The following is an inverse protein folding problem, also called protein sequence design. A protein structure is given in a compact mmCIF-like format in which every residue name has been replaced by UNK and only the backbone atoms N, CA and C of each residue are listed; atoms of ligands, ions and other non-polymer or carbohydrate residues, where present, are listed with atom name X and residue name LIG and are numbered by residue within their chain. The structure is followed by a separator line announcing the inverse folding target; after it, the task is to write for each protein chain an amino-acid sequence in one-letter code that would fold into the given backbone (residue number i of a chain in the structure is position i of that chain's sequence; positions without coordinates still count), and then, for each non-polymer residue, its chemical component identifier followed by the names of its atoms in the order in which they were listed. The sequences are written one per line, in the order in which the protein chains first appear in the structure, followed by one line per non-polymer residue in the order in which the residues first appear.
data_IF_100163648295
#
_entry.id   IF_100163648295
#
_cell.length_a   1.000
_cell.length_b   1.000
_cell.length_c   1.000
_cell.angle_alpha   90.00
_cell.angle_beta   90.00
_cell.angle_gamma   90.00
#
_symmetry.space_group_name_H-M   'P 1'
#
loop_
_entity.id
_entity.type
_entity.pdbx_description
1 polymer ?
#
# COMPACT_ATOMS: atom_id res chain seq x y z
N UNK A 1 -11.89 -9.34 0.22
CA UNK A 1 -10.64 -9.18 0.91
C UNK A 1 -9.86 -8.00 1.02
N UNK A 2 -10.12 -7.02 0.40
CA UNK A 2 -9.97 -5.46 0.36
C UNK A 2 -10.39 -4.76 1.78
N UNK A 3 -10.62 -5.18 2.14
CA UNK A 3 -11.46 -4.85 3.34
C UNK A 3 -10.23 -4.82 4.45
N UNK A 4 -10.40 -6.69 4.60
CA UNK A 4 -9.03 -7.14 5.59
C UNK A 4 -7.23 -5.96 5.53
N UNK A 5 -7.11 -6.33 3.91
CA UNK A 5 -6.21 -5.47 3.98
C UNK A 5 -6.31 -3.79 3.76
N UNK A 6 -7.05 -3.61 4.02
CA UNK A 6 -7.30 -2.33 4.71
C UNK A 6 -6.87 -1.72 6.25
N UNK A 7 -7.71 -2.79 6.65
CA UNK A 7 -7.94 -2.74 8.40
C UNK A 7 -6.47 -3.51 8.76
N UNK A 8 -5.28 -4.38 7.77
CA UNK A 8 -4.33 -4.23 8.50
C UNK A 8 -3.40 -2.55 8.17
N UNK A 9 -3.61 -2.34 6.88
CA UNK A 9 -2.65 -1.03 7.01
C UNK A 9 -3.12 -0.19 8.07
N UNK A 10 -4.25 -0.23 8.18
CA UNK A 10 -4.94 1.29 9.48
C UNK A 10 -3.93 1.07 10.51
N UNK A 11 -4.03 2.32 11.36
CA UNK A 11 -2.93 2.38 12.59
C UNK A 11 -3.97 1.72 13.57
N UNK A 12 -3.92 1.20 14.68
CA UNK A 12 -4.93 0.44 15.55
C UNK A 12 -5.76 1.76 16.34
N UNK A 13 -4.92 3.09 16.65
CA UNK A 13 -5.83 3.59 17.18
C UNK A 13 -6.94 4.28 16.17
N UNK A 14 -6.93 4.19 14.69
CA UNK A 14 -7.41 5.00 13.72
C UNK A 14 -8.99 3.96 13.64
N UNK A 15 -8.81 2.54 13.68
CA UNK A 15 -9.66 1.96 13.17
C UNK A 15 -11.10 1.51 13.37
N UNK A 16 -11.40 2.18 14.66
CA UNK A 16 -12.61 2.63 15.02
C UNK A 16 -13.48 3.75 14.43
N UNK A 17 -12.33 4.97 13.51
CA UNK A 17 -13.29 5.64 12.95
C UNK A 17 -13.75 5.10 11.44
N UNK A 18 -12.79 4.07 10.33
CA UNK A 18 -12.86 3.82 9.59
C UNK A 18 -13.63 2.55 9.14
N UNK A 19 -13.73 1.99 10.35
CA UNK A 19 -14.05 0.07 10.14
C UNK A 19 -15.44 0.04 11.27
N UNK A 20 -16.15 0.07 11.09
CA UNK A 20 -17.68 0.58 11.78
C UNK A 20 -17.87 -1.47 12.84
N UNK A 21 -18.13 -1.69 13.87
CA UNK A 21 -18.28 -3.14 14.25
C UNK A 21 -19.04 -3.75 13.72
N UNK A 22 -18.28 -3.99 12.67
CA UNK A 22 -19.14 -5.84 11.70
C UNK A 22 -19.20 -6.75 12.86
N UNK A 23 -20.02 -7.63 11.97
CA UNK A 23 -20.59 -8.65 12.76
C UNK A 23 -19.16 -10.08 12.46
N UNK A 24 -17.72 -9.70 12.03
CA UNK A 24 -16.79 -10.13 11.52
C UNK A 24 -15.76 -9.83 12.63
N UNK A 25 -15.76 -8.49 12.83
CA UNK A 25 -14.78 -7.95 13.46
C UNK A 25 -13.90 -8.32 14.48
N UNK A 26 -14.70 -9.76 15.53
CA UNK A 26 -14.33 -10.11 16.47
C UNK A 26 -13.06 -11.42 15.40
N UNK A 27 -13.13 -11.53 14.41
CA UNK A 27 -12.07 -12.40 14.06
C UNK A 27 -10.78 -11.41 13.02
N UNK A 28 -11.03 -10.17 13.14
CA UNK A 28 -10.13 -9.30 12.58
C UNK A 28 -9.04 -9.01 14.07
N UNK A 29 -9.50 -9.46 15.37
CA UNK A 29 -8.17 -9.79 16.05
C UNK A 29 -7.64 -11.24 16.39
N UNK A 30 -8.05 -11.59 15.70
CA UNK A 30 -7.26 -12.82 15.73
C UNK A 30 -6.42 -12.68 14.39
N UNK A 31 -6.38 -11.75 13.72
CA UNK A 31 -5.19 -11.93 12.43
C UNK A 31 -4.42 -11.09 12.98
N UNK A 32 -2.62 -11.49 12.39
CA UNK A 32 -1.30 -11.12 12.97
C UNK A 32 -1.50 -9.56 13.14
N UNK A 33 -0.59 -9.02 14.14
CA UNK A 33 -0.59 -7.63 13.78
C UNK A 33 0.58 -7.34 12.84
N UNK A 34 0.18 -6.07 11.97
CA UNK A 34 1.04 -5.67 11.57
C UNK A 34 2.07 -4.53 11.82
N UNK A 35 3.30 -4.84 12.86
CA UNK A 35 4.01 -4.25 13.51
C UNK A 35 4.58 -3.28 12.01
N UNK A 36 4.18 -2.17 11.64
CA UNK A 36 4.28 -1.51 10.88
C UNK A 36 4.78 0.01 11.09
N UNK A 37 5.83 0.49 10.74
CA UNK A 37 6.26 1.88 11.31
C UNK A 37 5.41 2.89 11.50
N UNK A 38 4.23 2.92 10.85
CA UNK A 38 3.21 4.00 10.88
C UNK A 38 2.22 3.55 11.70
N UNK A 39 2.43 2.07 13.01
CA UNK A 39 1.23 1.95 13.29
C UNK A 39 2.00 2.30 14.74
N UNK A 40 2.26 3.24 15.05
CA UNK A 40 2.40 4.47 16.27
C UNK A 40 2.10 4.13 17.84
N UNK A 41 2.40 3.95 18.82
CA UNK A 41 1.85 4.04 19.91
C UNK A 41 1.68 5.44 20.67
N UNK A 42 0.95 5.22 21.60
CA UNK A 42 1.31 7.11 22.42
C UNK A 42 2.32 7.40 22.13
N UNK A 43 3.31 6.55 23.14
CA UNK A 43 4.42 7.34 23.67
C UNK A 43 5.23 7.44 22.70
N UNK A 44 5.38 6.56 21.74
CA UNK A 44 6.43 6.69 20.51
C UNK A 44 6.68 8.52 20.15
N UNK A 45 7.38 9.18 20.13
CA UNK A 45 8.12 10.47 19.25
C UNK A 45 8.05 10.43 17.60
N UNK A 46 7.45 10.50 16.84
CA UNK A 46 7.31 10.66 15.47
C UNK A 46 7.38 11.79 15.27
N UNK A 47 8.11 12.25 13.57
CA UNK A 47 7.67 13.56 12.60
C UNK A 47 6.37 13.10 11.87
N UNK A 48 6.24 11.99 11.73
CA UNK A 48 4.85 11.31 10.67
C UNK A 48 3.96 10.98 11.56
N UNK A 49 2.28 11.39 11.75
CA UNK A 49 1.40 9.71 12.21
C UNK A 49 0.37 10.68 11.16
N UNK A 50 -0.15 8.98 11.04
CA UNK A 50 -1.60 8.58 10.97
C UNK A 50 -2.69 10.04 11.45
N UNK A 51 -3.82 10.24 10.76
CA UNK A 51 -4.68 10.71 11.78
C UNK A 51 -6.18 10.62 10.19
N UNK A 52 -7.08 11.27 11.40
CA UNK A 52 -8.40 11.22 10.92
C UNK A 52 -8.48 12.55 11.25
N UNK A 53 -9.60 13.44 9.86
CA UNK A 53 -10.37 14.58 10.08
C UNK A 53 -11.39 14.98 10.76
N UNK A 54 -11.16 15.36 11.87
CA UNK A 54 -12.33 15.43 13.04
C UNK A 54 -13.60 16.31 12.43
N UNK A 55 -15.03 16.06 13.05
CA UNK A 55 -15.73 17.26 12.99
C UNK A 55 -15.88 17.76 14.59
N UNK A 56 -15.35 18.59 13.83
CA UNK A 56 -15.27 20.03 14.97
C UNK A 56 -14.56 21.28 14.35
N UNK A 57 -15.91 22.65 14.40
CA UNK A 57 -16.05 23.60 14.20
C UNK A 57 -14.53 24.52 14.39
N UNK A 58 -14.14 24.68 12.92
CA UNK A 58 -12.94 25.65 13.30
C UNK A 58 -12.94 26.94 12.49
N UNK A 59 -12.76 28.02 13.31
CA UNK A 59 -13.28 29.11 12.56
C UNK A 59 -12.47 29.49 10.79
N UNK A 60 -13.65 30.08 10.18
CA UNK A 60 -12.97 30.13 9.02
C UNK A 60 -11.70 30.55 8.55
N UNK A 61 -10.65 29.44 7.59
CA UNK A 61 -9.70 29.86 7.42
C UNK A 61 -8.39 29.57 8.23
N UNK A 62 -8.92 28.68 9.44
CA UNK A 62 -8.16 28.07 10.65
C UNK A 62 -7.60 26.86 10.18
N UNK A 63 -7.83 26.10 8.78
CA UNK A 63 -7.87 24.38 8.68
C UNK A 63 -8.61 23.45 9.67
N UNK A 64 -8.03 22.49 10.03
CA UNK A 64 -8.65 21.41 10.24
C UNK A 64 -7.94 20.66 11.52
N UNK A 65 -8.87 20.08 12.28
CA UNK A 65 -8.29 19.55 13.34
C UNK A 65 -8.19 17.81 13.29
N UNK A 66 -7.08 17.32 13.71
CA UNK A 66 -6.93 15.72 12.83
C UNK A 66 -6.42 14.67 14.28
N UNK A 67 -7.31 13.80 14.77
CA UNK A 67 -6.75 12.90 15.51
C UNK A 67 -5.37 11.91 15.02
N UNK A 68 -4.46 11.83 15.77
CA UNK A 68 -2.85 11.56 15.50
C UNK A 68 -2.58 10.15 16.41
N UNK A 69 -3.70 9.17 17.11
CA UNK A 69 -3.29 8.72 18.30
C UNK A 69 -2.91 9.19 19.82
N UNK A 70 -2.59 10.67 18.98
CA UNK A 70 -2.10 11.49 20.61
C UNK A 70 -3.32 11.89 21.55
N UNK A 71 -3.05 12.27 22.83
CA UNK A 71 -3.83 12.98 23.78
C UNK A 71 -4.27 14.20 23.54
N UNK A 72 -3.11 14.95 22.67
CA UNK A 72 -3.29 16.04 22.25
C UNK A 72 -3.91 15.92 20.78
N UNK A 73 -5.16 16.55 19.70
CA UNK A 73 -4.80 17.01 18.47
C UNK A 73 -3.89 17.47 18.00
N UNK A 74 -3.60 17.36 16.36
CA UNK A 74 -3.39 18.66 15.46
C UNK A 74 -4.08 19.68 14.88
N UNK A 75 -3.45 20.58 14.36
CA UNK A 75 -3.81 21.69 14.22
C UNK A 75 -3.11 21.63 12.51
N UNK A 76 -4.17 21.55 11.70
CA UNK A 76 -3.70 21.70 10.11
C UNK A 76 -3.83 22.74 9.74
N UNK A 77 -3.17 23.60 8.70
CA UNK A 77 -3.43 24.91 8.26
C UNK A 77 -4.66 24.25 6.90
N UNK A 78 -4.57 23.29 6.28
CA UNK A 78 -5.70 22.96 5.35
C UNK A 78 -6.77 22.77 5.93
N UNK A 79 -7.95 23.01 4.97
CA UNK A 79 -9.16 22.76 5.14
C UNK A 79 -9.60 21.18 4.47
N UNK A 80 -9.38 20.26 5.07
CA UNK A 80 -10.06 18.87 4.75
C UNK A 80 -11.63 18.27 4.97
N UNK A 81 -12.07 17.61 4.49
CA UNK A 81 -13.46 16.93 4.74
C UNK A 81 -13.18 15.92 6.05
N UNK A 82 -14.28 16.26 7.37
CA UNK A 82 -14.19 15.15 8.42
C UNK A 82 -14.53 13.80 7.55
N UNK A 83 -13.28 12.83 8.29
CA UNK A 83 -13.45 11.63 8.57
C UNK A 83 -12.73 11.42 7.08
N UNK A 84 -11.48 12.13 6.64
CA UNK A 84 -10.43 12.13 5.76
C UNK A 84 -9.20 11.61 6.34
N UNK A 85 -8.66 10.12 6.08
CA UNK A 85 -7.42 10.15 6.39
C UNK A 85 -6.62 10.53 5.85
N UNK A 86 -5.56 11.14 6.90
CA UNK A 86 -4.41 11.73 6.49
C UNK A 86 -3.16 11.71 7.28
N UNK A 87 -2.01 11.71 6.30
CA UNK A 87 -0.75 11.68 7.19
C UNK A 87 0.00 13.10 7.19
N UNK A 88 -0.36 13.11 9.08
CA UNK A 88 0.68 14.53 9.01
C UNK A 88 1.93 14.73 9.56
N UNK A 89 2.81 15.63 8.53
CA UNK A 89 3.78 15.91 9.20
C UNK A 89 4.02 17.50 10.55
N UNK A 90 4.15 16.40 11.93
CA UNK A 90 4.73 17.70 12.82
C UNK A 90 5.83 18.77 12.70
N UNK A 91 5.12 19.84 12.94
CA UNK A 91 6.21 20.34 13.42
C UNK A 91 7.23 20.46 14.35
N UNK A 92 8.67 20.62 14.66
CA UNK A 92 9.91 20.22 15.53
C UNK A 92 8.95 21.05 16.68
N UNK A 93 8.21 21.95 17.01
CA UNK A 93 8.45 22.52 18.28
C UNK A 93 6.92 22.58 19.10
N UNK A 94 6.59 21.73 19.35
CA UNK A 94 5.19 21.61 19.83
C UNK A 94 4.57 21.34 21.00
N UNK A 95 5.95 21.43 22.03
CA UNK A 95 5.78 20.78 23.92
C UNK A 95 4.55 21.86 24.33
N UNK A 96 4.72 22.99 24.24
CA UNK A 96 3.95 23.58 24.66
C UNK A 96 2.10 24.52 24.40
N UNK A 97 1.95 23.94 23.26
CA UNK A 97 0.57 23.99 22.64
C UNK A 97 -0.47 22.62 22.99
N UNK A 98 -1.47 23.74 22.95
CA UNK A 98 -2.86 22.74 23.58
C UNK A 98 -3.12 21.69 22.40
N UNK A 99 -2.69 22.23 20.90
CA UNK A 99 -2.94 21.34 20.18
C UNK A 99 -1.68 20.91 19.38
N UNK A 100 -1.35 20.05 18.88
CA UNK A 100 0.00 19.94 17.87
C UNK A 100 0.05 20.65 16.49
N UNK A 101 0.83 21.39 15.98
CA UNK A 101 0.35 21.50 15.06
C UNK A 101 1.23 20.97 13.62
N UNK A 102 1.14 21.21 12.47
CA UNK A 102 1.36 20.57 11.59
C UNK A 102 0.76 20.66 9.90
N UNK A 103 1.42 19.70 9.51
CA UNK A 103 0.86 20.10 8.13
C UNK A 103 0.09 18.83 7.44
N UNK A 104 -1.18 18.40 6.40
CA UNK A 104 -1.46 17.33 5.92
C UNK A 104 -0.11 16.98 4.61
N UNK A 105 0.67 15.83 4.77
CA UNK A 105 1.49 15.62 3.31
C UNK A 105 0.96 14.11 2.80
N UNK A 106 1.54 14.15 1.46
CA UNK A 106 1.69 12.72 1.14
C UNK A 106 2.13 11.68 1.79
N UNK A 107 1.14 10.39 1.54
CA UNK A 107 1.49 9.45 2.11
C UNK A 107 3.34 8.91 1.61
N UNK A 108 3.48 9.56 0.50
CA UNK A 108 4.89 9.01 0.28
C UNK A 108 5.73 9.69 0.61
N UNK A 109 5.68 11.17 1.38
CA UNK A 109 6.12 11.81 2.31
C UNK A 109 8.01 11.37 3.26
N UNK A 110 6.63 10.41 3.97
CA UNK A 110 7.49 9.61 4.99
C UNK A 110 8.70 8.74 4.45
N UNK A 111 8.76 7.78 3.33
CA UNK A 111 9.41 7.05 2.23
C UNK A 111 10.43 8.43 1.83
N UNK A 112 9.95 9.33 1.26
CA UNK A 112 11.08 10.08 0.45
C UNK A 112 11.68 11.38 1.18
N UNK A 113 11.47 11.24 2.52
CA UNK A 113 12.17 12.07 3.62
C UNK A 113 13.04 11.28 4.53
N UNK A 114 12.55 10.33 4.72
CA UNK A 114 13.03 9.58 5.81
C UNK A 114 13.63 7.99 5.62
N UNK A 115 13.16 7.60 4.38
CA UNK A 115 13.09 6.00 3.86
C UNK A 115 12.76 5.18 4.87
N UNK A 116 11.20 6.02 5.91
CA UNK A 116 10.88 5.23 6.32
C UNK A 116 9.19 4.63 5.49
N UNK A 117 9.12 3.07 5.00
CA UNK A 117 7.87 2.61 5.15
C UNK A 117 6.66 2.95 5.61
N UNK A 118 5.67 3.48 5.01
CA UNK A 118 4.55 3.89 5.42
C UNK A 118 3.12 3.25 5.26
N UNK A 119 3.22 1.77 4.74
CA UNK A 119 1.64 0.99 4.69
C UNK A 119 1.88 1.15 3.49
N UNK A 120 1.05 0.35 2.61
CA UNK A 120 0.58 0.33 1.44
C UNK A 120 -1.37 0.65 1.16
N UNK A 121 -1.60 0.97 0.05
CA UNK A 121 -2.82 1.26 -0.77
C UNK A 121 -3.50 0.15 -1.04
N UNK A 122 -4.98 -0.12 -1.30
CA UNK A 122 -5.24 -1.18 -1.47
C UNK A 122 -6.64 -0.38 -2.99
N UNK A 123 -6.48 -0.95 -3.66
CA UNK A 123 -7.36 -0.86 -4.42
C UNK A 123 -7.82 -1.77 -5.54
N UNK A 124 -9.04 -1.58 -5.77
CA UNK A 124 -9.85 -2.77 -6.20
C UNK A 124 -10.03 -1.94 -7.75
N UNK A 125 -9.81 -3.61 -8.64
CA UNK A 125 -9.86 -3.15 -10.12
C UNK A 125 -10.96 -4.51 -10.41
N UNK A 126 -11.85 -4.30 -11.05
CA UNK A 126 -13.14 -4.79 -11.45
C UNK A 126 -12.99 -5.97 -12.48
N UNK A 127 -11.68 -5.37 -13.15
CA UNK A 127 -10.93 -6.30 -14.74
C UNK A 127 -9.35 -6.30 -14.91
N UNK A 128 -8.73 -6.65 -15.83
CA UNK A 128 -7.22 -6.64 -15.76
C UNK A 128 -7.13 -6.01 -16.24
N UNK A 129 -7.75 -5.07 -17.27
CA UNK A 129 -7.36 -3.64 -17.58
C UNK A 129 -7.41 -2.46 -17.06
N UNK A 130 -8.23 -2.52 -15.62
CA UNK A 130 -8.60 -1.52 -15.01
C UNK A 130 -7.33 -1.66 -13.99
N UNK A 131 -6.35 -2.90 -13.61
CA UNK A 131 -5.33 -2.34 -13.57
C UNK A 131 -4.09 -1.39 -13.80
N UNK A 132 -4.40 -1.59 -15.13
CA UNK A 132 -3.47 -0.55 -16.07
C UNK A 132 -4.14 0.27 -16.25
N UNK A 133 -4.77 0.49 -16.74
CA UNK A 133 -5.77 2.22 -17.28
C UNK A 133 -6.00 2.83 -15.97
N UNK A 134 -6.19 2.76 -14.75
CA UNK A 134 -6.86 2.90 -13.59
C UNK A 134 -5.38 3.28 -12.56
N UNK A 135 -4.03 3.10 -12.83
CA UNK A 135 -2.95 2.94 -12.52
C UNK A 135 -2.94 4.74 -11.86
N UNK A 136 -2.88 4.86 -10.21
CA UNK A 136 -2.33 5.79 -9.56
C UNK A 136 -1.59 6.87 -9.86
N UNK A 137 -0.49 6.57 -10.87
CA UNK A 137 0.77 6.81 -10.72
C UNK A 137 0.72 7.48 -12.43
N UNK A 138 1.25 8.62 -12.76
CA UNK A 138 1.71 9.88 -13.43
C UNK A 138 3.11 8.89 -14.36
N UNK A 139 2.13 8.67 -15.91
CA UNK A 139 2.91 7.70 -16.26
C UNK A 139 2.59 6.32 -16.03
N UNK A 140 2.17 5.80 -15.41
CA UNK A 140 1.48 4.45 -15.29
C UNK A 140 2.58 3.80 -14.69
N UNK A 141 2.54 2.29 -14.66
CA UNK A 141 3.87 1.87 -14.50
C UNK A 141 4.26 0.77 -15.71
N UNK A 142 5.64 1.70 -15.19
CA UNK A 142 6.67 1.87 -16.14
C UNK A 142 7.43 0.62 -16.23
N UNK A 143 7.76 -0.28 -15.76
CA UNK A 143 8.15 -2.03 -15.54
C UNK A 143 6.46 -2.84 -14.48
N UNK A 144 6.21 -3.44 -15.16
CA UNK A 144 5.33 -4.89 -15.66
C UNK A 144 6.25 -6.20 -15.48
N UNK A 145 5.77 -6.91 -14.36
CA UNK A 145 5.93 -8.03 -14.23
C UNK A 145 4.84 -9.17 -13.89
N UNK A 146 4.95 -10.24 -14.55
CA UNK A 146 3.86 -11.34 -14.95
C UNK A 146 4.91 -12.33 -13.95
N UNK A 147 4.10 -13.23 -12.51
CA UNK A 147 4.63 -14.02 -12.52
C UNK A 147 3.86 -15.06 -12.71
N UNK A 148 4.59 -16.50 -13.49
CA UNK A 148 4.27 -17.57 -14.03
C UNK A 148 5.31 -18.84 -14.05
N UNK A 149 4.64 -19.59 -13.73
CA UNK A 149 5.16 -21.29 -13.64
C UNK A 149 5.92 -21.10 -15.23
N UNK A 150 5.56 -20.90 -16.35
CA UNK A 150 5.64 -20.62 -17.75
C UNK A 150 6.65 -19.50 -17.88
N UNK A 151 7.28 -18.82 -16.79
CA UNK A 151 7.82 -17.76 -17.41
C UNK A 151 9.48 -17.93 -16.97
N UNK A 152 10.25 -17.09 -18.01
CA UNK A 152 11.60 -17.48 -17.87
C UNK A 152 12.44 -17.68 -16.13
N UNK A 153 13.38 -17.85 -16.28
CA UNK A 153 14.24 -18.19 -14.94
C UNK A 153 14.46 -16.76 -14.41
N UNK A 154 13.93 -16.14 -13.19
CA UNK A 154 14.29 -14.87 -12.70
C UNK A 154 15.86 -14.30 -12.85
N UNK A 155 16.26 -15.32 -12.45
CA UNK A 155 17.73 -15.09 -12.02
C UNK A 155 18.48 -14.71 -13.33
N UNK A 156 18.23 -14.70 -14.91
CA UNK A 156 18.79 -14.70 -15.92
C UNK A 156 17.88 -13.12 -16.52
N UNK A 157 17.19 -12.69 -15.65
CA UNK A 157 17.13 -11.34 -16.26
C UNK A 157 17.16 -10.41 -14.97
N UNK A 158 17.91 -9.07 -15.78
CA UNK A 158 18.08 -7.70 -15.33
C UNK A 158 17.05 -6.63 -15.55
N UNK A 159 16.88 -6.17 -14.40
CA UNK A 159 15.73 -5.29 -14.62
C UNK A 159 16.15 -3.85 -14.50
N UNK A 160 15.54 -3.02 -15.37
CA UNK A 160 15.99 -1.47 -15.99
C UNK A 160 15.74 -0.33 -14.08
N UNK A 161 16.25 0.26 -14.39
CA UNK A 161 16.14 1.55 -13.50
C UNK A 161 14.45 1.68 -13.04
N UNK A 162 13.69 1.69 -12.87
CA UNK A 162 12.39 2.15 -12.48
C UNK A 162 11.71 2.93 -11.43
N UNK A 163 10.76 3.87 -11.88
CA UNK A 163 9.63 4.96 -10.62
C UNK A 163 8.44 4.37 -10.06
N UNK A 164 7.73 2.93 -10.91
CA UNK A 164 6.74 2.22 -10.96
C UNK A 164 6.51 0.89 -11.23
N UNK A 165 7.38 0.00 -10.38
CA UNK A 165 7.20 -1.17 -10.51
C UNK A 165 5.41 -1.59 -10.10
N UNK A 166 5.26 -2.97 -11.20
CA UNK A 166 3.77 -3.53 -11.04
C UNK A 166 4.20 -5.52 -11.00
N UNK A 167 4.38 -5.68 -9.41
CA UNK A 167 4.20 -7.16 -9.99
C UNK A 167 3.13 -7.79 -9.88
N UNK A 168 2.42 -9.02 -10.61
CA UNK A 168 0.94 -9.32 -10.81
C UNK A 168 1.49 -11.13 -10.94
N UNK A 169 0.25 -11.41 -9.98
CA UNK A 169 0.11 -12.80 -9.34
C UNK A 169 -1.39 -13.24 -9.91
N UNK A 170 -0.78 -14.34 -10.93
CA UNK A 170 -2.30 -15.08 -10.83
C UNK A 170 -2.95 -15.96 -9.73
N UNK A 171 -4.65 -16.52 -10.17
CA UNK A 171 -5.22 -17.42 -9.28
C UNK A 171 -4.59 -18.23 -9.74
N UNK A 172 -5.75 -19.42 -9.32
CA UNK A 172 -5.38 -21.12 -9.11
C UNK A 172 -5.18 -21.49 -10.74
N UNK A 173 -5.88 -20.48 -12.02
CA UNK A 173 -5.60 -20.76 -12.96
C UNK A 173 -4.49 -20.00 -13.88
N UNK A 174 -3.80 -19.11 -13.09
CA UNK A 174 -3.17 -18.19 -13.32
C UNK A 174 -3.82 -17.18 -13.95
N UNK A 175 -2.29 -16.65 -14.49
CA UNK A 175 -2.67 -14.90 -15.26
C UNK A 175 -3.58 -15.13 -16.84
N UNK A 176 -3.89 -16.28 -17.41
CA UNK A 176 -4.68 -16.89 -18.25
C UNK A 176 -5.69 -16.74 -18.23
N UNK A 177 -6.53 -17.10 -16.75
CA UNK A 177 -7.96 -16.92 -16.76
C UNK A 177 -8.00 -15.27 -16.52
N UNK A 178 -7.23 -14.40 -15.64
CA UNK A 178 -7.39 -12.92 -16.22
C UNK A 178 -7.48 -12.31 -17.37
N UNK A 179 -6.62 -13.06 -18.55
CA UNK A 179 -6.78 -12.45 -19.79
C UNK A 179 -8.25 -12.93 -20.28
N UNK A 180 -8.26 -14.06 -20.22
CA UNK A 180 -9.61 -14.40 -21.02
C UNK A 180 -10.88 -14.65 -20.50
N UNK A 181 -10.86 -13.64 -19.29
CA UNK A 181 -12.03 -12.89 -19.31
C UNK A 181 -12.29 -11.27 -19.65
N UNK A 182 -11.65 -10.89 -19.86
CA UNK A 182 -11.15 -9.28 -20.15
C UNK A 182 -11.43 -9.42 -21.38
N UNK A 183 -12.37 -9.33 -22.51
CA UNK A 183 -12.24 -8.83 -23.92
C UNK A 183 -12.03 -7.62 -24.00
N UNK A 184 -11.45 -6.45 -23.64
CA UNK A 184 -10.99 -5.14 -23.30
C UNK A 184 -9.45 -5.05 -23.52
N UNK A 185 -8.98 -6.39 -23.88
CA UNK A 185 -7.35 -6.24 -23.66
C UNK A 185 -7.17 -7.44 -25.59
N UNK A 186 -6.80 -6.87 -26.01
CA UNK A 186 -6.44 -7.47 -27.40
C UNK A 186 -4.79 -7.93 -27.21
N UNK A 187 -4.88 -8.94 -26.23
CA UNK A 187 -3.65 -9.95 -26.19
C UNK A 187 -3.93 -11.53 -26.46
N UNK A 188 -2.96 -11.95 -27.36
CA UNK A 188 -3.22 -13.39 -27.21
C UNK A 188 -2.80 -14.62 -25.85
N UNK A 189 -1.68 -13.79 -24.92
CA UNK A 189 -1.00 -14.31 -24.35
C UNK A 189 -0.98 -13.48 -23.05
N UNK A 190 -0.73 -14.07 -22.06
CA UNK A 190 -0.43 -13.19 -20.41
C UNK A 190 1.17 -11.98 -20.97
N UNK A 191 2.02 -13.20 -21.40
CA UNK A 191 3.34 -12.66 -21.67
C UNK A 191 3.44 -11.10 -22.43
N UNK A 192 2.05 -11.21 -23.01
CA UNK A 192 2.21 -9.74 -23.83
C UNK A 192 1.86 -8.34 -23.05
N UNK A 193 1.51 -8.36 -22.15
CA UNK A 193 1.17 -7.45 -21.02
C UNK A 193 1.89 -7.17 -20.09
N UNK A 194 2.96 -7.71 -19.97
CA UNK A 194 4.50 -7.17 -19.32
C UNK A 194 5.26 -7.30 -19.82
N UNK A 195 6.14 -6.47 -19.32
CA UNK A 195 8.02 -6.09 -19.87
C UNK A 195 8.74 -7.34 -19.78
N UNK A 196 8.14 -8.47 -18.41
CA UNK A 196 9.20 -9.46 -18.03
C UNK A 196 7.34 -9.86 -17.35
N UNK A 197 8.00 -11.53 -18.15
CA UNK A 197 6.89 -12.86 -17.88
C UNK A 197 7.94 -13.96 -17.32
N UNK A 198 7.65 -13.68 -15.83
CA UNK A 198 9.26 -14.85 -14.82
C UNK A 198 8.40 -15.50 -14.12
N UNK A 199 9.21 -16.59 -13.81
CA UNK A 199 9.38 -17.92 -12.99
C UNK A 199 10.60 -17.71 -11.70
N UNK A 200 9.91 -17.47 -10.34
CA UNK A 200 10.70 -17.21 -9.21
C UNK A 200 11.05 -18.41 -8.36
N UNK A 201 10.43 -19.55 -8.89
CA UNK A 201 10.40 -20.55 -7.97
C UNK A 201 10.57 -22.20 -8.90
N UNK A 202 11.79 -22.03 -9.43
CA UNK A 202 12.18 -23.52 -10.19
C UNK A 202 12.19 -24.79 -9.66
N UNK A 203 11.61 -25.97 -10.17
CA UNK A 203 11.17 -27.18 -10.03
C UNK A 203 10.83 -27.19 -8.42
N UNK A 204 9.62 -26.63 -7.69
CA UNK A 204 9.07 -26.53 -7.09
C UNK A 204 8.45 -28.30 -6.95
N UNK A 205 8.60 -28.70 -5.79
CA UNK A 205 8.11 -30.47 -5.54
C UNK A 205 6.81 -30.42 -5.36
N UNK A 206 5.67 -29.43 -5.26
CA UNK A 206 4.36 -29.55 -5.30
C UNK A 206 3.62 -29.03 -6.61
N UNK A 207 2.55 -29.66 -6.62
CA UNK A 207 2.14 -29.16 -8.04
C UNK A 207 1.32 -28.31 -8.26
N UNK A 208 1.33 -27.22 -7.32
CA UNK A 208 0.77 -25.68 -7.34
C UNK A 208 1.43 -25.43 -6.72
N UNK A 209 1.90 -24.11 -6.14
CA UNK A 209 2.09 -23.08 -5.26
C UNK A 209 0.93 -22.02 -4.93
N UNK A 210 0.22 -21.91 -4.08
CA UNK A 210 -0.74 -20.90 -3.84
C UNK A 210 -0.70 -19.59 -3.70
N UNK A 211 -1.12 -18.58 -4.12
CA UNK A 211 -0.74 -17.36 -4.70
C UNK A 211 -0.01 -16.23 -3.23
N UNK A 212 -0.43 -16.90 -2.28
CA UNK A 212 0.19 -16.03 -0.86
C UNK A 212 1.34 -16.98 -0.72
N UNK A 213 1.74 -18.18 -1.06
CA UNK A 213 2.95 -18.59 -0.84
C UNK A 213 3.74 -17.76 -2.02
N UNK A 214 3.36 -17.62 -3.26
CA UNK A 214 3.88 -17.28 -4.26
C UNK A 214 4.79 -15.81 -4.20
N UNK A 215 3.35 -15.18 -3.63
CA UNK A 215 4.12 -13.91 -3.45
C UNK A 215 5.28 -13.27 -1.99
N UNK A 216 5.49 -14.10 -1.16
CA UNK A 216 6.48 -14.25 -0.31
C UNK A 216 7.85 -14.51 -1.26
N UNK A 217 7.87 -15.87 -2.10
CA UNK A 217 8.88 -16.35 -2.48
C UNK A 217 9.45 -15.19 -3.91
N UNK A 218 8.14 -15.02 -4.39
CA UNK A 218 8.86 -14.18 -5.21
C UNK A 218 9.63 -12.52 -4.84
N UNK A 219 8.84 -11.85 -3.64
CA UNK A 219 9.47 -10.68 -3.05
C UNK A 219 10.78 -10.84 -2.32
N UNK A 220 11.20 -11.86 -2.67
CA UNK A 220 12.43 -11.90 -1.53
C UNK A 220 13.08 -12.45 -2.80
N UNK A 221 12.92 -13.04 -3.65
CA UNK A 221 13.61 -13.86 -4.83
C UNK A 221 14.04 -12.66 -5.76
N UNK A 222 12.87 -11.75 -5.92
CA UNK A 222 13.53 -9.72 -6.74
C UNK A 222 14.10 -9.02 -5.69
N UNK A 223 13.90 -8.82 -4.60
CA UNK A 223 14.43 -8.21 -3.22
C UNK A 223 15.74 -7.93 -3.87
N UNK A 224 16.70 -8.88 -3.87
CA UNK A 224 17.96 -8.23 -4.06
C UNK A 224 18.26 -7.80 -5.88
N UNK A 225 17.61 -7.85 -6.67
CA UNK A 225 17.46 -7.61 -8.41
C UNK A 225 16.80 -5.89 -8.47
N UNK A 226 15.78 -5.93 -7.16
CA UNK A 226 14.73 -4.55 -7.66
C UNK A 226 16.04 -3.58 -6.30
N UNK A 227 16.31 -3.99 -5.30
CA UNK A 227 17.12 -2.77 -4.38
C UNK A 227 18.27 -2.70 -4.51
N UNK A 228 19.27 -3.73 -5.79
CA UNK A 228 20.81 -3.26 -6.27
C UNK A 228 20.97 -2.23 -6.27
N UNK A 229 20.16 -1.28 -6.67
CA UNK A 229 20.63 -0.06 -7.71
C UNK A 229 20.23 1.59 -6.81
N UNK A 230 20.19 0.42 -5.34
CA UNK A 230 20.05 2.35 -4.02
C UNK A 230 21.28 1.47 -2.78
N UNK A 231 22.37 1.12 -3.03
CA UNK A 231 23.45 0.85 -2.62
C UNK A 231 24.42 2.10 -2.79
#
# INVERSE_FOLDING_TARGET
MTWYLQYYDCPPYLRKYFFPIYRYLPYAELLNSLDSPHHLIVDVKSRFREGVVLNKPVKSGKGSYVYIGLKKTALIGQEIKPGTRVTVQLDPDNSNEKHMRGKAVSRMTPLELENCYWGFSVRFAHDLNSVFSKCPFEGGYDVRIGISNKGENYEKVAFPTYRHLLIMFGGMNGLEECLENDDTIVASEPKELFNYYINTCQSHGSRAISTEENIFITLEALKHKLFASER
#
